data_IF_085636648290
#
_entry.id   IF_085636648290
#
_cell.length_a   1.000
_cell.length_b   1.000
_cell.length_c   1.000
_cell.angle_alpha   90.00
_cell.angle_beta   90.00
_cell.angle_gamma   90.00
#
_symmetry.space_group_name_H-M   'P 1'
#
loop_
_entity.id
_entity.type
_entity.pdbx_description
1 polymer ?
#
# COMPACT_ATOMS: atom_id res chain seq x y z
N UNK A 1 34.13 20.30 40.41
CA UNK A 1 32.81 20.43 40.28
C UNK A 1 32.51 20.43 38.55
N UNK A 2 32.96 19.45 37.72
CA UNK A 2 32.33 19.57 36.46
C UNK A 2 30.99 19.01 36.53
N UNK A 3 29.80 19.28 36.34
CA UNK A 3 28.22 18.67 35.95
C UNK A 3 28.83 18.27 34.52
N UNK A 4 28.51 16.96 34.32
CA UNK A 4 28.44 16.65 33.27
C UNK A 4 26.90 16.76 32.78
N UNK A 5 26.48 17.37 32.09
CA UNK A 5 25.19 17.74 31.44
C UNK A 5 25.07 16.50 30.67
N UNK A 6 24.54 15.19 31.00
CA UNK A 6 23.44 14.67 29.91
C UNK A 6 22.67 14.77 28.98
N UNK A 7 22.90 15.61 27.96
CA UNK A 7 21.52 15.75 26.90
C UNK A 7 21.05 14.63 26.29
N UNK A 8 19.84 13.97 27.32
CA UNK A 8 19.02 12.72 26.76
C UNK A 8 18.37 13.08 25.19
N UNK A 9 19.16 13.00 24.45
CA UNK A 9 18.77 13.32 22.83
C UNK A 9 17.54 12.17 22.88
N UNK A 10 16.47 12.70 22.88
CA UNK A 10 15.34 11.65 22.86
C UNK A 10 14.94 11.76 21.62
N UNK A 11 15.53 11.09 21.15
CA UNK A 11 15.02 10.63 19.38
C UNK A 11 13.58 10.45 19.59
N UNK A 12 12.53 11.44 19.53
CA UNK A 12 11.34 11.04 19.18
C UNK A 12 11.01 10.19 17.66
N UNK A 13 11.83 8.36 17.66
CA UNK A 13 11.40 7.49 17.27
C UNK A 13 10.17 7.34 16.84
N UNK A 14 9.42 7.49 15.60
CA UNK A 14 7.98 6.32 15.49
C UNK A 14 8.59 5.26 16.25
N UNK A 15 7.48 4.47 16.90
CA UNK A 15 7.46 3.95 17.56
C UNK A 15 6.83 2.72 16.08
N UNK A 16 7.25 1.48 16.12
CA UNK A 16 6.60 1.18 14.55
C UNK A 16 5.59 0.67 14.66
N UNK A 17 4.57 1.61 13.42
CA UNK A 17 3.01 1.18 13.35
C UNK A 17 2.66 0.63 12.28
N UNK A 18 1.64 -0.20 12.73
CA UNK A 18 1.53 -1.80 11.77
C UNK A 18 -0.24 -0.97 11.28
N UNK A 19 -0.73 -1.03 10.17
CA UNK A 19 -1.98 -0.60 10.01
C UNK A 19 -2.31 -2.11 9.25
N UNK A 20 -3.35 -2.60 9.31
CA UNK A 20 -4.15 -3.92 8.67
C UNK A 20 -5.42 -3.54 7.86
N UNK A 21 -5.12 -3.76 6.49
CA UNK A 21 -6.02 -3.35 5.89
C UNK A 21 -6.35 -2.16 5.64
N UNK A 22 -4.76 -1.49 5.25
CA UNK A 22 -5.45 0.03 5.20
C UNK A 22 -6.64 0.55 4.17
N UNK A 23 -7.40 1.45 4.52
CA UNK A 23 -8.50 2.02 4.04
C UNK A 23 -8.24 2.85 3.09
N UNK A 24 -8.40 2.57 1.90
CA UNK A 24 -8.32 3.80 0.63
C UNK A 24 -9.96 4.71 0.07
N UNK A 25 -9.59 5.53 -0.90
CA UNK A 25 -10.27 6.15 -1.31
C UNK A 25 -10.94 6.27 -2.73
N UNK A 26 -9.67 5.62 -3.77
CA UNK A 26 -9.46 5.20 -4.55
C UNK A 26 -8.63 4.14 -5.26
N UNK A 27 -9.37 3.13 -6.22
CA UNK A 27 -8.58 2.19 -7.06
C UNK A 27 -8.72 2.33 -8.72
N UNK A 28 -7.74 1.94 -9.23
CA UNK A 28 -8.15 1.72 -10.74
C UNK A 28 -7.51 0.18 -10.75
N UNK A 29 -7.88 -0.62 -9.95
CA UNK A 29 -7.33 -1.98 -9.92
C UNK A 29 -8.19 -2.97 -9.15
N UNK A 30 -8.68 -4.15 -9.75
CA UNK A 30 -9.13 -4.88 -9.12
C UNK A 30 -8.78 -6.38 -8.40
N UNK A 31 -7.24 -6.33 -9.55
CA UNK A 31 -6.34 -7.58 -9.04
C UNK A 31 -5.55 -7.35 -8.22
N UNK A 32 -4.93 -5.83 -7.71
CA UNK A 32 -3.82 -5.88 -6.00
C UNK A 32 -4.70 -5.54 -5.37
N UNK A 33 -4.13 -5.64 -4.08
CA UNK A 33 -5.22 -5.06 -2.90
C UNK A 33 -3.56 -4.50 -2.11
N UNK A 34 -3.45 -3.73 -0.61
CA UNK A 34 -2.63 -4.03 -0.32
C UNK A 34 -3.70 -4.12 1.32
N UNK A 35 -2.86 -5.78 1.66
CA UNK A 35 -3.18 -5.99 3.14
C UNK A 35 -2.73 -5.28 4.18
N UNK A 36 -1.71 -5.13 4.20
CA UNK A 36 -0.78 -4.72 5.32
C UNK A 36 -0.12 -3.58 5.43
N UNK A 37 0.25 -2.73 6.05
CA UNK A 37 1.53 -1.74 6.15
C UNK A 37 2.49 -1.34 6.85
N UNK A 38 3.23 -1.48 7.12
CA UNK A 38 4.62 -1.40 8.31
C UNK A 38 4.79 0.21 8.23
N UNK A 39 5.14 0.46 9.54
CA UNK A 39 5.50 2.11 9.15
C UNK A 39 6.71 2.17 9.81
N UNK A 40 7.85 2.23 9.59
CA UNK A 40 9.46 2.35 10.50
C UNK A 40 10.28 3.85 9.84
N UNK A 41 11.39 4.11 11.09
CA UNK A 41 12.03 4.84 11.15
C UNK A 41 12.85 4.40 9.54
N UNK A 42 13.39 3.21 9.27
CA UNK A 42 13.76 2.68 8.35
C UNK A 42 13.04 2.48 7.09
N UNK A 43 11.78 2.06 6.72
CA UNK A 43 10.97 1.86 5.45
C UNK A 43 9.57 1.68 6.08
N UNK A 44 8.83 2.16 4.56
CA UNK A 44 7.76 1.92 4.91
C UNK A 44 7.38 0.54 3.61
N UNK A 45 6.62 -0.71 4.53
CA UNK A 45 6.83 -1.97 4.28
C UNK A 45 5.02 -1.91 3.31
N UNK A 46 4.63 -2.28 2.52
CA UNK A 46 3.82 -2.90 2.06
C UNK A 46 3.39 -3.77 1.82
N UNK A 47 2.58 -4.93 2.08
CA UNK A 47 2.30 -5.88 1.57
C UNK A 47 1.18 -6.45 0.89
N UNK A 48 1.04 -6.69 -0.43
CA UNK A 48 0.45 -6.53 -1.01
C UNK A 48 -0.06 -7.88 -1.93
N UNK A 49 -1.05 -7.99 -2.33
CA UNK A 49 -1.76 -9.08 -2.81
C UNK A 49 -2.42 -8.99 -3.79
N UNK A 50 -2.31 -9.53 -4.63
CA UNK A 50 -2.66 -10.21 -6.70
C UNK A 50 -3.45 -10.87 -6.13
N UNK A 51 -4.83 -10.96 -6.72
CA UNK A 51 -5.99 -11.83 -6.83
C UNK A 51 -6.29 -12.34 -8.69
N UNK A 52 -6.04 -13.08 -9.20
CA UNK A 52 -6.69 -13.20 -10.53
C UNK A 52 -6.61 -14.66 -11.06
N UNK A 53 -7.16 -14.93 -12.50
CA UNK A 53 -6.78 -16.50 -12.87
C UNK A 53 -5.76 -16.80 -12.69
N UNK A 54 -5.61 -17.99 -12.66
CA UNK A 54 -4.66 -18.95 -12.43
C UNK A 54 -3.69 -19.16 -13.91
N UNK A 55 -2.38 -18.64 -14.09
CA UNK A 55 -1.32 -18.88 -14.78
C UNK A 55 -1.10 -17.74 -15.43
N UNK A 56 -1.86 -16.58 -14.72
CA UNK A 56 -1.47 -15.05 -15.76
C UNK A 56 -0.93 -14.59 -14.78
N UNK A 57 -0.52 -13.23 -16.11
CA UNK A 57 0.98 -12.73 -14.66
C UNK A 57 0.42 -10.90 -14.32
N UNK A 58 1.23 -10.61 -13.30
CA UNK A 58 1.30 -9.46 -13.47
C UNK A 58 2.91 -8.78 -13.10
N UNK A 59 3.05 -7.37 -13.45
CA UNK A 59 4.54 -6.71 -13.08
C UNK A 59 4.47 -5.23 -12.41
N UNK A 60 5.27 -5.56 -11.10
CA UNK A 60 5.50 -4.73 -10.63
C UNK A 60 6.69 -3.58 -10.88
N UNK A 61 6.30 -2.70 -11.43
CA UNK A 61 7.58 -1.72 -12.20
C UNK A 61 8.49 -0.82 -10.90
N UNK A 62 9.77 -1.36 -11.32
CA UNK A 62 10.78 -0.07 -10.20
C UNK A 62 10.92 1.11 -9.79
N UNK A 63 10.12 1.93 -10.82
CA UNK A 63 9.59 3.09 -10.56
C UNK A 63 8.47 3.48 -9.67
N UNK A 64 7.79 3.04 -9.44
CA UNK A 64 6.35 2.81 -8.29
C UNK A 64 7.34 3.29 -7.02
N UNK A 65 5.74 4.45 -6.63
CA UNK A 65 6.61 5.75 -5.78
C UNK A 65 5.26 5.56 -4.65
N UNK A 66 5.01 5.92 -3.40
CA UNK A 66 4.03 6.88 -2.31
C UNK A 66 4.55 7.59 -2.56
N UNK A 67 3.41 9.01 -2.50
CA UNK A 67 3.09 9.95 -2.79
C UNK A 67 2.31 10.51 -1.98
N UNK A 68 2.64 11.39 -0.83
CA UNK A 68 2.02 11.67 0.53
C UNK A 68 0.96 13.02 -0.06
N UNK A 69 -0.01 13.54 0.93
CA UNK A 69 -0.22 14.74 0.87
C UNK A 69 0.05 15.71 0.63
N UNK A 70 1.42 16.15 0.84
CA UNK A 70 2.52 17.19 1.10
C UNK A 70 3.04 17.18 -0.43
N UNK A 71 2.69 16.20 -1.16
CA UNK A 71 3.43 15.93 -2.74
C UNK A 71 4.94 15.73 -2.79
N UNK A 72 5.05 15.20 -1.56
CA UNK A 72 6.41 14.11 -1.95
C UNK A 72 6.42 12.84 -2.03
N UNK A 73 7.41 12.69 -2.86
CA UNK A 73 7.09 10.87 -3.41
C UNK A 73 8.66 10.21 -2.86
N UNK A 74 8.01 8.70 -2.13
CA UNK A 74 8.94 7.92 -1.31
C UNK A 74 9.09 6.78 -2.18
N UNK A 75 10.54 6.24 -2.80
CA UNK A 75 10.78 5.73 -4.04
C UNK A 75 10.36 4.16 -3.20
N UNK A 76 10.50 2.99 -4.04
CA UNK A 76 9.90 2.25 -4.13
C UNK A 76 11.76 1.44 -3.96
N UNK A 77 12.21 0.98 -3.04
CA UNK A 77 13.68 0.33 -2.81
C UNK A 77 14.10 -1.09 -3.03
N UNK A 78 13.22 -2.05 -2.82
CA UNK A 78 13.17 -3.55 -3.46
C UNK A 78 11.91 -3.76 -3.18
N UNK A 79 11.61 -5.26 -3.46
CA UNK A 79 10.45 -6.23 -3.47
C UNK A 79 11.07 -7.41 -3.05
N UNK A 80 10.23 -8.45 -1.92
CA UNK A 80 10.21 -9.49 -1.57
C UNK A 80 8.87 -10.41 -1.94
N UNK A 81 9.41 -11.88 -2.66
CA UNK A 81 8.51 -12.61 -3.36
C UNK A 81 8.20 -12.60 -4.48
N UNK A 82 8.63 -11.11 -4.93
CA UNK A 82 8.62 -11.37 -6.55
C UNK A 82 9.91 -10.37 -6.88
N UNK A 83 9.85 -10.17 -8.23
CA UNK A 83 10.94 -9.42 -9.00
C UNK A 83 10.52 -8.43 -9.74
N UNK A 84 10.91 -7.15 -9.01
CA UNK A 84 10.59 -5.70 -10.04
C UNK A 84 11.13 -5.81 -11.45
N UNK A 85 10.24 -4.97 -11.99
CA UNK A 85 9.92 -5.26 -13.52
C UNK A 85 10.28 -6.49 -14.70
N UNK A 86 10.05 -7.37 -13.74
CA UNK A 86 9.82 -8.92 -14.56
C UNK A 86 8.51 -9.21 -14.78
N UNK A 87 7.61 -10.50 -15.53
CA UNK A 87 6.56 -10.85 -15.51
C UNK A 87 6.19 -11.91 -14.25
N UNK A 88 5.70 -11.86 -13.44
CA UNK A 88 5.73 -12.98 -12.48
C UNK A 88 4.19 -13.55 -12.65
N UNK A 89 4.51 -14.64 -12.54
CA UNK A 89 2.98 -15.36 -12.96
C UNK A 89 2.74 -16.06 -11.90
N UNK A 90 0.83 -16.36 -11.80
CA UNK A 90 0.17 -16.74 -10.58
C UNK A 90 0.37 -18.14 -10.17
N UNK A 91 0.78 -18.68 -9.16
CA UNK A 91 0.16 -20.04 -8.60
C UNK A 91 -1.34 -20.19 -9.96
N UNK A 92 -1.47 -22.05 -9.48
CA UNK A 92 -2.93 -22.34 -9.67
C UNK A 92 -3.93 -22.13 -8.81
N UNK A 93 -3.50 -21.14 -7.21
CA UNK A 93 -4.47 -20.49 -6.65
C UNK A 93 -5.13 -19.25 -7.05
N UNK A 94 -4.46 -18.57 -8.30
CA UNK A 94 -4.56 -17.35 -8.75
C UNK A 94 -4.37 -16.12 -7.76
N UNK A 95 -3.67 -16.72 -6.74
CA UNK A 95 -3.14 -15.43 -5.80
C UNK A 95 -2.42 -15.56 -5.07
N UNK A 96 -1.93 -14.51 -5.32
CA UNK A 96 0.41 -14.01 -4.43
C UNK A 96 0.26 -13.20 -3.70
N UNK A 97 0.87 -13.53 -2.39
CA UNK A 97 1.41 -12.02 -1.36
C UNK A 97 2.37 -11.99 -1.95
N UNK A 98 3.32 -10.45 -1.78
CA UNK A 98 4.30 -9.90 -1.81
C UNK A 98 4.84 -9.18 -1.19
N UNK A 99 6.21 -8.22 -0.94
CA UNK A 99 6.11 -7.07 0.17
C UNK A 99 6.91 -6.44 -0.91
N UNK A 100 6.66 -5.02 -0.65
CA UNK A 100 6.80 -3.83 -1.48
C UNK A 100 7.48 -2.73 -0.35
N UNK A 101 9.36 -2.31 -0.25
CA UNK A 101 9.80 -1.96 0.71
C UNK A 101 9.97 -0.39 -0.05
N UNK A 102 9.51 1.03 0.74
CA UNK A 102 9.88 2.10 0.20
C UNK A 102 10.03 3.05 1.34
N UNK A 103 10.82 4.24 0.73
CA UNK A 103 11.42 5.00 1.56
C UNK A 103 10.52 5.32 2.49
N UNK A 104 10.69 5.52 4.05
CA UNK A 104 10.04 5.82 5.43
C UNK A 104 9.30 7.28 4.99
N UNK A 105 7.87 7.25 4.88
CA UNK A 105 7.34 7.99 4.97
C UNK A 105 7.48 8.82 5.88
N UNK A 106 6.93 9.93 6.00
CA UNK A 106 7.23 11.16 6.89
C UNK A 106 6.25 10.92 7.92
N UNK A 107 6.55 11.25 8.97
CA UNK A 107 5.57 11.24 10.77
C UNK A 107 4.45 12.03 10.09
N UNK A 108 4.24 13.35 9.27
CA UNK A 108 3.06 14.20 8.81
C UNK A 108 2.10 13.80 8.22
N UNK A 109 2.79 13.06 7.45
CA UNK A 109 1.89 11.98 6.45
C UNK A 109 0.01 11.54 6.98
N UNK A 110 -0.87 11.87 6.43
CA UNK A 110 -2.10 11.42 7.01
C UNK A 110 -2.08 10.07 6.32
N UNK A 111 -1.94 10.12 4.50
CA UNK A 111 -2.77 9.61 3.52
C UNK A 111 -1.59 9.57 2.67
N UNK A 112 -1.40 8.88 1.94
CA UNK A 112 -0.25 8.39 1.15
C UNK A 112 -1.01 7.68 -0.36
N UNK A 113 -0.44 7.64 -1.48
CA UNK A 113 -0.95 7.24 -2.92
C UNK A 113 0.14 6.16 -3.07
N UNK A 114 -0.44 5.16 -3.77
CA UNK A 114 0.16 4.13 -4.34
C UNK A 114 0.29 4.60 -5.71
N UNK A 115 1.38 4.39 -6.83
CA UNK A 115 1.48 5.57 -7.73
C UNK A 115 2.40 4.49 -8.59
N UNK A 116 1.87 3.67 -9.50
CA UNK A 116 2.96 2.42 -10.23
C UNK A 116 3.75 4.17 -11.37
N UNK A 117 3.23 4.12 -11.62
CA UNK A 117 3.17 5.38 -13.22
C UNK A 117 2.05 6.33 -13.67
N UNK A 118 2.37 6.60 -15.10
CA UNK A 118 1.42 7.37 -15.72
C UNK A 118 0.74 6.94 -16.62
N UNK A 119 0.84 5.90 -16.89
CA UNK A 119 0.12 4.79 -18.27
C UNK A 119 -1.46 4.58 -17.45
N UNK A 120 -2.53 4.37 -18.47
CA UNK A 120 -3.62 4.44 -18.00
C UNK A 120 -3.54 2.88 -17.14
N UNK A 121 -2.76 1.83 -17.47
CA UNK A 121 -2.82 0.46 -17.36
C UNK A 121 -1.92 -0.02 -15.81
N UNK A 122 -1.33 1.10 -15.80
CA UNK A 122 -0.15 1.29 -14.62
C UNK A 122 -1.00 1.47 -13.29
N UNK A 123 -1.12 0.84 -12.18
CA UNK A 123 -2.01 0.64 -10.44
C UNK A 123 -1.91 1.77 -9.88
N UNK A 124 -3.00 1.99 -9.46
CA UNK A 124 -2.86 3.59 -8.29
C UNK A 124 -4.22 2.92 -7.50
N UNK A 125 -3.62 3.37 -6.46
CA UNK A 125 -4.36 3.19 -5.32
C UNK A 125 -4.22 4.54 -4.81
N UNK A 126 -5.34 5.26 -4.35
CA UNK A 126 -5.52 6.75 -3.95
C UNK A 126 -5.85 7.08 -2.87
N UNK A 127 -5.26 8.03 -1.81
CA UNK A 127 -5.74 8.21 -0.21
C UNK A 127 -5.84 6.99 0.75
N UNK A 128 -4.76 6.44 0.91
CA UNK A 128 -4.83 5.43 1.49
C UNK A 128 -4.04 6.05 3.04
N UNK A 129 -5.21 5.94 3.80
CA UNK A 129 -5.22 6.27 5.21
C UNK A 129 -4.05 5.83 5.96
N UNK A 130 -3.09 6.19 7.20
CA UNK A 130 -2.08 5.85 8.07
C UNK A 130 -2.40 5.95 8.85
N UNK A 131 -3.60 6.81 9.43
CA UNK A 131 -3.87 6.79 11.05
C UNK A 131 -4.60 5.47 11.18
N UNK A 132 -4.44 4.68 12.59
CA UNK A 132 -4.51 3.46 13.05
C UNK A 132 -5.80 4.10 13.80
N UNK A 133 -6.65 4.95 13.70
CA UNK A 133 -8.10 5.03 14.18
C UNK A 133 -8.68 4.01 13.40
N UNK A 134 -9.24 2.87 14.54
CA UNK A 134 -9.93 1.65 13.87
C UNK A 134 -11.45 2.54 13.43
N UNK A 135 -11.66 2.81 12.15
CA UNK A 135 -13.11 2.88 11.80
C UNK A 135 -13.36 1.70 12.21
N UNK A 136 -14.67 2.75 13.06
CA UNK A 136 -15.63 1.73 14.05
C UNK A 136 -16.02 1.99 12.42
N UNK A 137 -15.83 0.45 11.91
CA UNK A 137 -16.73 -0.27 10.84
C UNK A 137 -18.60 0.16 11.11
N UNK A 138 -18.91 0.76 9.84
CA UNK A 138 -20.45 0.59 9.81
C UNK A 138 -20.16 -0.60 8.69
N UNK A 139 -19.36 -1.20 8.93
CA UNK A 139 -19.52 -2.95 8.61
C UNK A 139 -20.42 -3.65 7.80
N UNK A 140 -21.79 -2.60 7.85
CA UNK A 140 -22.67 -3.31 6.86
C UNK A 140 -22.63 -3.04 5.57
N UNK A 141 -22.39 -1.31 5.55
CA UNK A 141 -22.92 -0.55 4.23
C UNK A 141 -21.54 -0.51 3.43
N UNK A 142 -20.59 -0.69 3.88
CA UNK A 142 -19.33 -0.71 2.67
C UNK A 142 -19.50 -2.17 2.13
N UNK A 143 -19.43 -2.83 2.83
CA UNK A 143 -19.53 -4.51 1.93
C UNK A 143 -20.95 -4.24 0.98
N UNK A 144 -21.58 -3.66 0.88
CA UNK A 144 -22.86 -3.11 0.06
C UNK A 144 -22.50 -2.78 -1.16
N UNK A 145 -21.83 -1.25 -0.60
CA UNK A 145 -21.10 -0.72 -1.85
C UNK A 145 -20.24 -1.67 -2.49
N UNK A 146 -19.42 -2.12 -1.82
CA UNK A 146 -18.23 -2.96 -2.82
C UNK A 146 -18.97 -3.98 -3.76
N UNK A 147 -19.68 -4.69 -3.29
CA UNK A 147 -20.84 -5.10 -3.58
C UNK A 147 -21.76 -4.59 -4.99
N UNK A 148 -21.89 -3.19 -4.92
CA UNK A 148 -23.03 -2.72 -5.91
C UNK A 148 -21.90 -2.26 -6.57
N UNK A 149 -20.49 -2.03 -6.62
CA UNK A 149 -19.56 -1.60 -7.53
C UNK A 149 -19.29 -2.60 -8.60
N UNK A 150 -19.06 -3.79 -7.63
CA UNK A 150 -19.09 -5.43 -8.51
C UNK A 150 -20.05 -5.91 -9.27
N UNK A 151 -20.95 -5.76 -8.89
CA UNK A 151 -22.55 -5.91 -9.87
C UNK A 151 -22.76 -5.32 -10.81
N UNK A 152 -22.58 -3.81 -10.67
CA UNK A 152 -22.36 -2.71 -12.15
C UNK A 152 -21.64 -3.22 -13.14
N UNK A 153 -20.26 -3.31 -12.78
CA UNK A 153 -19.15 -3.76 -13.97
C UNK A 153 -19.29 -5.06 -14.77
N UNK A 154 -19.86 -6.17 -13.92
CA UNK A 154 -20.48 -7.29 -14.39
C UNK A 154 -21.59 -7.96 -15.26
N UNK A 155 -22.39 -6.33 -15.48
CA UNK A 155 -23.38 -6.17 -16.74
C UNK A 155 -23.24 -5.74 -18.27
N UNK A 156 -21.93 -5.28 -17.94
CA UNK A 156 -21.41 -4.54 -18.96
C UNK A 156 -20.55 -5.43 -20.47
N UNK A 157 -20.98 -6.75 -20.54
CA UNK A 157 -20.28 -7.75 -21.63
C UNK A 157 -21.58 -8.17 -21.98
N UNK A 158 -22.50 -8.09 -22.31
CA UNK A 158 -23.44 -8.67 -23.76
C UNK A 158 -22.20 -8.47 -24.68
#
# INVERSE_FOLDING_TARGET
LFGLCLCLWTSLGWGQRMIEVPWYETTNTYMFDIIKMELTDEATVITGQVKYFPNEWFRVVGRTVLRGESGKEYKLLKAEGIKLNEQVFLPESGQMTFQLYFEPVDVGEKKVDYVEGNHETDWRIGGIVLDEKPQKLEKESDCLIRRKVLRHRAIGWC
#
